data_IF_390311310575
#
_entry.id   IF_390311310575
#
_cell.length_a   1.000
_cell.length_b   1.000
_cell.length_c   1.000
_cell.angle_alpha   90.00
_cell.angle_beta   90.00
_cell.angle_gamma   90.00
#
_symmetry.space_group_name_H-M   'P 1'
#
loop_
_entity.id
_entity.type
_entity.pdbx_description
1 polymer ?
#
# COMPACT_ATOMS: atom_id res chain seq x y z
N UNK A 1 2.11 0.97 3.10
CA UNK A 1 3.20 0.71 3.13
C UNK A 1 3.21 0.39 4.66
N UNK A 2 4.60 1.29 4.97
CA UNK A 2 4.03 2.12 6.47
C UNK A 2 5.07 0.94 7.42
N UNK A 3 6.07 0.21 7.54
CA UNK A 3 6.90 -0.73 8.76
C UNK A 3 7.62 0.51 9.54
N UNK A 4 7.01 0.22 10.81
CA UNK A 4 8.41 1.10 12.14
C UNK A 4 9.29 0.56 12.09
N UNK A 5 10.48 1.82 11.39
CA UNK A 5 11.83 1.77 12.02
C UNK A 5 12.47 1.80 12.84
N UNK A 6 12.79 0.80 13.87
CA UNK A 6 13.22 1.14 15.09
C UNK A 6 14.71 1.58 15.04
N UNK A 7 15.34 1.38 13.98
CA UNK A 7 16.58 1.72 14.09
C UNK A 7 16.87 3.26 13.68
N UNK A 8 17.49 4.52 14.11
CA UNK A 8 17.19 5.59 13.40
C UNK A 8 18.75 6.47 13.53
N UNK A 9 20.11 5.57 13.94
CA UNK A 9 21.00 5.60 14.16
C UNK A 9 21.94 5.21 13.26
N UNK A 10 22.85 5.42 12.31
CA UNK A 10 23.73 4.74 11.16
C UNK A 10 24.70 5.27 11.33
N UNK A 11 25.79 4.24 11.04
CA UNK A 11 27.45 4.49 11.12
C UNK A 11 28.19 4.42 9.56
N UNK A 12 29.28 4.81 9.40
CA UNK A 12 29.86 5.07 8.19
C UNK A 12 29.85 3.69 7.41
N UNK A 13 30.13 2.60 8.85
CA UNK A 13 30.19 0.78 7.69
C UNK A 13 28.69 0.77 7.63
N UNK A 14 27.54 0.74 7.81
CA UNK A 14 26.09 0.79 7.82
C UNK A 14 25.70 1.36 6.38
N UNK A 15 26.11 2.62 5.77
CA UNK A 15 26.08 2.90 4.34
C UNK A 15 27.07 2.66 3.38
N UNK A 16 28.39 1.92 3.63
CA UNK A 16 28.87 0.89 2.76
C UNK A 16 28.28 -0.43 2.54
N UNK A 17 27.56 -1.03 4.07
CA UNK A 17 26.83 -2.25 3.63
C UNK A 17 25.72 -2.08 2.71
N UNK A 18 24.79 -1.20 3.26
CA UNK A 18 23.93 -0.68 2.26
C UNK A 18 23.82 -0.16 0.96
N UNK A 19 25.03 0.85 0.41
CA UNK A 19 25.44 0.62 -0.95
C UNK A 19 26.00 -0.38 -1.91
N UNK A 20 26.23 -1.58 -1.06
CA UNK A 20 26.82 -2.75 -1.70
C UNK A 20 25.59 -3.38 -2.35
N UNK A 21 24.80 -3.24 -1.59
CA UNK A 21 23.39 -4.10 -1.26
C UNK A 21 22.30 -4.21 -2.25
N UNK A 22 22.64 -2.17 -2.12
CA UNK A 22 21.80 -1.45 -3.75
C UNK A 22 22.04 -2.11 -5.08
N UNK A 23 23.56 -2.08 -5.15
CA UNK A 23 24.32 -2.50 -6.38
C UNK A 23 23.68 -3.88 -6.17
N UNK A 24 24.17 -4.84 -5.66
CA UNK A 24 23.65 -6.22 -5.50
C UNK A 24 22.06 -6.12 -6.25
N UNK A 25 21.41 -5.37 -5.60
CA UNK A 25 19.60 -5.71 -5.65
C UNK A 25 19.61 -4.56 -7.58
N UNK A 26 20.49 -4.17 -7.89
CA UNK A 26 20.22 -3.26 -8.94
C UNK A 26 20.67 -4.34 -10.10
N UNK A 27 21.89 -5.12 -10.10
CA UNK A 27 22.14 -6.25 -10.60
C UNK A 27 21.21 -7.12 -10.82
N UNK A 28 20.95 -7.70 -9.65
CA UNK A 28 19.40 -8.81 -9.73
C UNK A 28 18.32 -8.52 -10.75
N UNK A 29 18.26 -6.93 -10.79
CA UNK A 29 16.72 -6.31 -11.46
C UNK A 29 17.68 -6.28 -12.73
N UNK A 30 18.35 -5.93 -13.22
CA UNK A 30 18.84 -5.98 -14.35
C UNK A 30 19.37 -7.65 -14.97
N UNK A 31 19.43 -8.33 -14.40
CA UNK A 31 19.34 -9.65 -14.87
C UNK A 31 17.92 -10.27 -15.09
N UNK A 32 16.95 -9.89 -14.52
CA UNK A 32 15.42 -10.10 -14.63
C UNK A 32 14.90 -9.58 -15.60
N UNK A 33 15.20 -8.06 -15.74
CA UNK A 33 14.94 -7.63 -17.04
C UNK A 33 15.60 -7.85 -18.35
N UNK A 34 16.51 -8.42 -18.04
CA UNK A 34 17.01 -9.12 -19.31
C UNK A 34 16.44 -10.71 -19.85
N UNK A 35 15.34 -11.39 -19.12
CA UNK A 35 15.01 -12.33 -19.29
C UNK A 35 14.18 -12.23 -20.89
N UNK A 36 14.07 -12.67 -21.58
CA UNK A 36 13.44 -12.51 -23.38
C UNK A 36 12.00 -12.54 -22.59
N UNK A 37 11.48 -13.40 -21.33
CA UNK A 37 10.10 -13.45 -20.98
C UNK A 37 9.73 -12.58 -20.41
N UNK A 38 10.69 -12.14 -19.73
CA UNK A 38 10.32 -11.13 -18.70
C UNK A 38 8.60 -10.10 -18.71
N UNK A 39 8.12 -10.25 -18.22
CA UNK A 39 6.76 -9.64 -18.74
C UNK A 39 5.65 -10.00 -19.56
N UNK A 40 6.02 -11.08 -20.00
CA UNK A 40 5.02 -12.12 -20.90
C UNK A 40 3.78 -13.01 -20.31
N UNK A 41 2.82 -12.49 -20.38
CA UNK A 41 1.70 -12.90 -19.96
C UNK A 41 0.21 -12.08 -19.83
N UNK A 42 -0.91 -12.50 -19.63
CA UNK A 42 -2.03 -11.82 -19.64
C UNK A 42 -1.65 -10.74 -18.99
N UNK A 43 -1.82 -9.28 -19.60
CA UNK A 43 -1.82 -8.04 -18.48
C UNK A 43 -2.64 -7.72 -17.15
N UNK A 44 -2.53 -7.24 -16.37
CA UNK A 44 -3.20 -7.17 -15.41
C UNK A 44 -3.44 -5.93 -14.69
N UNK A 45 -4.35 -5.18 -13.98
CA UNK A 45 -4.93 -4.16 -13.43
C UNK A 45 -4.65 -3.88 -12.26
N UNK A 46 -4.03 -3.28 -11.19
CA UNK A 46 -4.05 -3.02 -9.91
C UNK A 46 -3.83 -1.54 -9.55
N UNK A 47 -4.57 -1.65 -8.62
CA UNK A 47 -4.63 0.19 -7.92
C UNK A 47 -4.43 0.31 -6.91
N UNK A 48 -3.83 1.37 -6.37
CA UNK A 48 -3.66 1.75 -4.95
C UNK A 48 -4.94 3.08 -4.46
N UNK A 49 -5.73 3.39 -3.42
CA UNK A 49 -6.50 4.30 -2.88
C UNK A 49 -6.34 4.88 -1.39
N UNK A 50 -5.47 6.09 -1.27
CA UNK A 50 -5.37 6.79 -0.23
C UNK A 50 -6.67 7.38 -0.03
N UNK A 51 -6.66 7.25 1.53
CA UNK A 51 -8.00 8.24 2.02
C UNK A 51 -7.66 9.06 3.08
N UNK A 52 -8.40 10.39 3.59
CA UNK A 52 -7.96 11.12 4.96
C UNK A 52 -9.10 10.90 5.79
N UNK A 53 -8.93 10.56 7.03
CA UNK A 53 -9.79 10.79 8.32
C UNK A 53 -10.36 12.53 8.44
N UNK A 54 -11.44 12.45 8.70
CA UNK A 54 -11.74 13.84 9.15
C UNK A 54 -12.95 13.81 10.29
N UNK A 55 -12.87 14.97 11.21
CA UNK A 55 -14.06 14.80 11.78
C UNK A 55 -15.32 15.64 11.31
N UNK A 56 -16.51 15.88 12.03
CA UNK A 56 -17.57 16.37 11.70
C UNK A 56 -16.97 18.37 11.57
N UNK A 57 -16.06 18.82 12.09
CA UNK A 57 -15.71 19.70 11.91
C UNK A 57 -14.43 19.82 10.89
N UNK A 58 -14.22 19.15 10.22
CA UNK A 58 -13.31 18.72 9.51
C UNK A 58 -11.57 19.04 9.75
N UNK A 59 -11.16 18.57 10.93
CA UNK A 59 -10.27 18.40 11.21
C UNK A 59 -9.28 17.01 11.27
N UNK A 60 -8.09 17.03 10.96
CA UNK A 60 -7.47 15.32 10.71
C UNK A 60 -7.84 14.29 11.71
N UNK A 61 -8.30 13.55 11.72
CA UNK A 61 -8.77 12.24 12.57
C UNK A 61 -8.09 11.31 12.49
N UNK A 62 -7.15 11.54 13.86
CA UNK A 62 -5.94 10.25 14.19
C UNK A 62 -6.39 9.32 14.95
N UNK A 63 -6.97 8.48 13.60
CA UNK A 63 -7.65 7.24 14.09
C UNK A 63 -7.53 5.57 13.33
N UNK A 64 -6.33 6.11 12.06
CA UNK A 64 -5.92 5.16 11.71
C UNK A 64 -6.00 3.77 12.26
N UNK A 65 -5.29 3.44 12.95
CA UNK A 65 -4.44 2.28 13.93
C UNK A 65 -5.90 1.94 14.24
N UNK A 66 -6.48 2.48 14.90
CA UNK A 66 -8.18 1.55 15.54
C UNK A 66 -9.20 1.05 14.31
N UNK A 67 -9.12 2.07 13.55
CA UNK A 67 -9.72 1.83 12.19
C UNK A 67 -9.71 0.57 11.61
N UNK A 68 -7.89 0.28 10.91
CA UNK A 68 -7.64 -0.44 10.12
C UNK A 68 -7.32 -1.84 11.01
N UNK A 69 -7.74 -1.91 12.70
CA UNK A 69 -7.61 -3.03 13.89
C UNK A 69 -8.76 -3.28 13.54
N UNK A 70 -10.00 -2.49 13.24
CA UNK A 70 -11.46 -2.76 13.50
C UNK A 70 -11.78 -3.69 12.00
N UNK A 71 -11.37 -3.23 10.92
CA UNK A 71 -11.48 -3.56 9.78
C UNK A 71 -10.95 -5.31 9.84
N UNK A 72 -9.47 -5.13 10.27
CA UNK A 72 -9.00 -6.58 10.13
C UNK A 72 -8.72 -7.06 8.67
N UNK A 73 -8.76 -6.13 7.77
CA UNK A 73 -8.75 -6.33 6.48
C UNK A 73 -7.12 -5.93 5.87
N UNK A 74 -6.53 -7.21 5.33
CA UNK A 74 -4.72 -7.10 4.97
C UNK A 74 -4.80 -5.94 3.80
N UNK A 75 -5.54 -5.94 2.80
CA UNK A 75 -5.64 -4.93 2.41
C UNK A 75 -5.17 -3.76 2.47
N UNK A 76 -6.25 -3.30 3.32
CA UNK A 76 -6.17 -1.60 4.12
C UNK A 76 -4.97 -1.69 5.15
N UNK A 77 -3.95 -0.82 4.88
CA UNK A 77 -2.43 -0.41 5.38
C UNK A 77 -2.14 0.99 6.01
N UNK A 78 -1.94 1.36 6.96
CA UNK A 78 -1.31 2.68 7.96
C UNK A 78 -0.31 3.06 6.98
N UNK A 79 -0.59 4.38 6.55
CA UNK A 79 0.70 5.30 5.63
C UNK A 79 1.33 6.17 6.85
N UNK A 80 1.92 7.26 6.24
CA UNK A 80 2.50 8.14 7.48
C UNK A 80 2.12 8.72 8.00
N UNK A 81 1.02 9.14 8.01
CA UNK A 81 0.09 10.07 8.49
C UNK A 81 -1.15 9.47 9.54
N UNK A 82 -1.00 9.58 10.81
CA UNK A 82 -1.88 9.12 11.51
C UNK A 82 -3.70 8.92 11.20
N UNK A 83 -3.82 9.60 10.07
CA UNK A 83 -5.37 10.21 9.50
C UNK A 83 -5.57 9.41 7.87
N UNK A 84 -4.12 9.23 7.27
CA UNK A 84 -4.38 8.59 6.26
C UNK A 84 -4.50 6.91 6.29
N UNK A 85 -5.00 6.07 5.76
CA UNK A 85 -5.18 4.79 5.23
C UNK A 85 -5.25 4.74 3.75
N UNK A 86 -4.25 3.65 3.09
CA UNK A 86 -4.35 3.00 1.84
C UNK A 86 -4.86 1.61 2.08
N UNK A 87 -5.77 1.73 1.12
CA UNK A 87 -6.42 0.32 0.10
C UNK A 87 -5.95 -0.46 -0.84
N UNK A 88 -5.04 -1.25 -0.47
CA UNK A 88 -4.68 -2.25 -2.04
C UNK A 88 -5.31 -2.94 -2.34
N UNK A 89 -5.81 -2.72 -4.03
CA UNK A 89 -7.18 -3.54 -4.74
C UNK A 89 -6.58 -4.29 -4.85
N UNK A 90 -7.69 -5.35 -5.31
CA UNK A 90 -7.05 -7.03 -5.90
C UNK A 90 -6.60 -6.68 -7.16
N UNK A 91 -5.57 -6.99 -7.93
CA UNK A 91 -5.58 -7.00 -9.26
C UNK A 91 -6.27 -7.66 -10.26
N UNK A 92 -6.96 -7.28 -10.94
CA UNK A 92 -7.70 -7.54 -11.80
C UNK A 92 -7.19 -7.77 -12.94
N UNK A 93 -7.24 -8.93 -13.79
CA UNK A 93 -6.96 -9.12 -15.22
C UNK A 93 -7.44 -8.30 -16.23
N UNK A 94 -6.75 -7.89 -17.16
CA UNK A 94 -7.25 -6.93 -18.46
C UNK A 94 -8.81 -7.54 -19.14
N UNK A 95 -8.36 -9.06 -19.08
CA UNK A 95 -9.80 -8.98 -20.46
C UNK A 95 -11.17 -9.69 -19.32
N UNK A 96 -11.05 -8.62 -17.96
CA UNK A 96 -11.89 -9.23 -16.87
C UNK A 96 -12.93 -7.47 -16.55
N UNK A 97 -12.70 -6.46 -17.47
CA UNK A 97 -14.04 -5.37 -16.86
C UNK A 97 -13.14 -4.75 -15.59
N UNK A 98 -11.35 -4.50 -15.70
CA UNK A 98 -10.91 -3.92 -14.64
C UNK A 98 -11.55 -3.00 -13.78
N UNK A 99 -12.24 -2.07 -14.75
CA UNK A 99 -12.67 -0.80 -13.71
C UNK A 99 -13.17 -0.97 -13.08
N UNK A 100 -15.13 -1.96 -13.75
CA UNK A 100 -15.76 -1.88 -13.25
C UNK A 100 -16.00 -2.51 -11.46
N UNK A 101 -14.70 -4.17 -11.77
CA UNK A 101 -14.37 -4.85 -10.69
C UNK A 101 -13.64 -3.91 -9.72
N UNK A 102 -12.94 -2.89 -10.08
CA UNK A 102 -11.94 -2.38 -9.15
C UNK A 102 -12.97 -1.02 -8.37
N UNK A 103 -14.12 -0.50 -9.26
CA UNK A 103 -14.93 0.14 -8.59
C UNK A 103 -15.75 -0.78 -7.59
N UNK A 104 -16.37 -1.74 -7.60
CA UNK A 104 -16.65 -2.35 -7.02
C UNK A 104 -16.02 -2.95 -5.61
N UNK A 105 -15.21 -3.35 -5.88
CA UNK A 105 -13.93 -3.09 -4.62
C UNK A 105 -13.47 -2.38 -3.90
N UNK A 106 -13.56 -1.03 -4.64
CA UNK A 106 -13.11 0.23 -3.96
C UNK A 106 -15.04 0.98 -3.30
N UNK A 107 -15.87 0.64 -3.78
CA UNK A 107 -17.26 1.07 -2.94
C UNK A 107 -17.84 0.15 -1.86
N UNK A 108 -17.34 -0.97 -1.58
CA UNK A 108 -17.28 -2.17 -0.71
C UNK A 108 -16.26 -1.89 0.75
N UNK A 109 -14.83 -1.76 -0.13
CA UNK A 109 -14.14 -0.89 0.74
C UNK A 109 -14.36 0.52 1.49
N UNK A 110 -14.77 1.41 1.08
CA UNK A 110 -15.14 2.84 1.57
C UNK A 110 -16.20 2.29 2.41
N UNK A 111 -17.26 1.30 2.17
CA UNK A 111 -18.52 1.37 3.22
C UNK A 111 -17.92 0.68 4.44
N UNK A 112 -17.19 -0.28 4.48
CA UNK A 112 -16.52 -0.83 5.72
C UNK A 112 -15.46 -0.09 6.33
N UNK A 113 -14.59 0.73 5.93
CA UNK A 113 -13.82 1.63 6.52
C UNK A 113 -14.77 2.81 7.27
N UNK A 114 -16.18 3.18 6.37
CA UNK A 114 -16.87 4.34 6.82
C UNK A 114 -17.59 3.40 8.09
N UNK A 115 -18.21 2.19 8.48
CA UNK A 115 -18.84 1.18 9.35
C UNK A 115 -17.75 1.24 10.40
N UNK A 116 -16.24 1.32 10.08
CA UNK A 116 -15.53 1.11 11.64
C UNK A 116 -15.10 2.68 11.62
N UNK A 117 -15.22 3.36 11.00
CA UNK A 117 -15.07 5.01 11.60
C UNK A 117 -16.42 5.49 12.44
N UNK A 118 -17.27 5.03 12.32
CA UNK A 118 -18.72 5.42 12.64
C UNK A 118 -18.57 4.44 14.20
N UNK A 119 -17.84 3.63 15.09
CA UNK A 119 -17.45 2.86 15.91
C UNK A 119 -16.09 3.21 16.18
N UNK A 120 -14.90 4.03 16.21
CA UNK A 120 -13.88 3.98 16.51
C UNK A 120 -13.32 5.12 17.37
#
# INVERSE_FOLDING_TARGET
MGRAIEKTEYKGEDYKIFTRRLHDNLKALEILLDRPDFGVGPGSFGAEMEMYLIDQQGNALCKNVEIQQMMGNPQLTLELNRFNLEYNLTPFPTSNLPFSESEKELLAALSEVRRCAANA
#
